data_IF_467946100087
#
_entry.id   IF_467946100087
#
_cell.length_a   1.000
_cell.length_b   1.000
_cell.length_c   1.000
_cell.angle_alpha   90.00
_cell.angle_beta   90.00
_cell.angle_gamma   90.00
#
_symmetry.space_group_name_H-M   'P 1'
#
loop_
_entity.id
_entity.type
_entity.pdbx_description
1 polymer ?
#
# COMPACT_ATOMS: atom_id res chain seq x y z
N UNK A 1 -14.67 3.15 -14.40
CA UNK A 1 -13.23 3.06 -13.77
C UNK A 1 -13.31 4.18 -12.59
N UNK A 2 -13.04 3.25 -11.37
CA UNK A 2 -12.77 3.96 -10.25
C UNK A 2 -11.61 4.61 -10.01
N UNK A 3 -11.37 6.15 -9.97
CA UNK A 3 -10.57 6.42 -9.78
C UNK A 3 -9.48 6.59 -8.55
N UNK A 4 -7.81 6.46 -8.62
CA UNK A 4 -7.04 5.89 -7.70
C UNK A 4 -7.12 6.72 -6.64
N UNK A 5 -7.12 8.06 -6.42
CA UNK A 5 -7.92 8.68 -5.23
C UNK A 5 -9.06 8.60 -3.98
N UNK A 6 -9.84 7.94 -5.08
CA UNK A 6 -11.38 7.43 -5.02
C UNK A 6 -10.88 6.53 -3.93
N UNK A 7 -10.00 5.29 -4.62
CA UNK A 7 -9.95 4.06 -3.72
C UNK A 7 -8.71 4.25 -2.65
N UNK A 8 -8.13 5.45 -2.51
CA UNK A 8 -7.21 5.81 -1.43
C UNK A 8 -7.89 6.33 -0.41
N UNK A 9 -9.34 7.60 -0.50
CA UNK A 9 -9.98 8.11 0.57
C UNK A 9 -10.60 7.15 1.35
N UNK A 10 -11.29 5.85 0.70
CA UNK A 10 -12.25 4.47 0.61
C UNK A 10 -11.34 3.61 1.60
N UNK A 11 -10.22 3.76 1.63
CA UNK A 11 -9.21 2.92 2.51
C UNK A 11 -9.03 3.11 4.11
N UNK A 12 -9.93 2.59 4.75
CA UNK A 12 -10.20 2.82 5.92
C UNK A 12 -10.19 1.86 7.13
N UNK A 13 -9.13 1.90 7.83
CA UNK A 13 -8.35 0.58 8.70
C UNK A 13 -8.25 0.57 10.13
N UNK A 14 -8.44 -0.64 10.90
CA UNK A 14 -8.50 0.28 12.13
C UNK A 14 -7.26 0.50 12.76
N UNK A 15 -7.37 1.96 13.73
CA UNK A 15 -6.45 3.30 13.78
C UNK A 15 -4.83 2.47 14.12
N UNK A 16 -4.88 0.86 15.10
CA UNK A 16 -3.42 0.79 15.36
C UNK A 16 -2.59 0.00 13.83
N UNK A 17 -3.37 -0.33 13.11
CA UNK A 17 -2.89 -0.64 11.79
C UNK A 17 -2.11 0.33 10.98
N UNK A 18 -2.97 1.47 10.96
CA UNK A 18 -2.81 2.88 10.07
C UNK A 18 -1.87 3.49 10.89
N UNK A 19 -1.75 3.76 12.54
CA UNK A 19 -0.79 4.08 13.28
C UNK A 19 0.89 3.55 12.96
N UNK A 20 1.14 2.00 13.14
CA UNK A 20 2.02 1.30 12.51
C UNK A 20 2.32 1.91 11.53
N UNK A 21 1.75 1.57 10.44
CA UNK A 21 2.25 1.70 8.70
C UNK A 21 2.52 3.50 8.69
N UNK A 22 2.14 3.97 9.65
CA UNK A 22 2.92 5.78 9.60
C UNK A 22 4.00 5.56 9.89
N UNK A 23 4.43 4.85 10.99
CA UNK A 23 5.70 4.83 11.50
C UNK A 23 6.94 4.20 10.77
N UNK A 24 6.17 3.10 9.92
CA UNK A 24 6.98 2.18 8.49
C UNK A 24 6.93 3.15 7.71
N UNK A 25 6.57 3.79 7.38
CA UNK A 25 6.36 4.82 6.01
C UNK A 25 8.30 5.55 5.35
N UNK A 26 8.70 5.89 6.64
CA UNK A 26 9.48 6.62 6.62
C UNK A 26 10.80 5.47 6.26
N UNK A 27 10.57 4.03 6.90
CA UNK A 27 11.56 2.94 6.63
C UNK A 27 11.12 2.19 5.12
N UNK A 28 10.19 2.60 4.61
CA UNK A 28 10.03 2.29 3.36
C UNK A 28 11.11 2.32 2.35
N UNK A 29 11.73 1.22 1.67
CA UNK A 29 12.59 1.11 0.56
C UNK A 29 11.70 0.65 -0.94
N UNK A 30 11.43 1.13 -1.64
CA UNK A 30 10.81 0.78 -2.72
C UNK A 30 11.69 -0.61 -3.43
N UNK A 31 13.02 -0.17 -4.03
CA UNK A 31 13.89 -1.43 -4.24
C UNK A 31 14.06 -2.34 -3.61
N UNK A 32 13.34 -2.44 -2.09
CA UNK A 32 13.76 -3.58 -1.40
C UNK A 32 12.19 -4.48 -1.45
N UNK A 33 11.60 -3.40 -0.86
CA UNK A 33 10.30 -3.39 -0.13
C UNK A 33 9.24 -4.28 -1.09
N UNK A 34 9.02 -3.16 -2.48
CA UNK A 34 8.21 -3.50 -3.42
C UNK A 34 8.34 -4.92 -4.21
N UNK A 35 9.38 -5.75 -4.27
CA UNK A 35 9.50 -6.67 -4.70
C UNK A 35 8.90 -7.84 -4.19
N UNK A 36 9.25 -7.83 -2.37
CA UNK A 36 8.36 -8.94 -1.60
C UNK A 36 7.11 -8.51 -1.27
N UNK A 37 6.61 -7.64 -1.59
CA UNK A 37 5.42 -6.89 -1.52
C UNK A 37 4.35 -7.51 -3.05
N UNK A 38 5.31 -7.31 -4.00
CA UNK A 38 4.69 -7.73 -5.61
C UNK A 38 5.28 -8.32 -6.10
N UNK A 39 5.86 -10.21 -5.56
CA UNK A 39 6.73 -11.27 -6.13
C UNK A 39 6.68 -11.06 -8.06
N UNK A 40 7.75 -11.42 -8.58
CA UNK A 40 7.18 -11.67 -9.98
C UNK A 40 6.66 -10.50 -10.56
N UNK A 41 6.97 -9.64 -10.61
CA UNK A 41 6.24 -8.28 -11.45
C UNK A 41 7.36 -7.40 -11.62
N UNK A 42 7.60 -6.80 -12.64
CA UNK A 42 8.85 -6.22 -13.32
C UNK A 42 8.48 -4.31 -12.58
N UNK A 43 9.68 -3.68 -12.81
CA UNK A 43 9.84 -3.04 -12.10
C UNK A 43 8.29 -1.71 -12.35
N UNK A 44 7.36 -1.68 -11.68
CA UNK A 44 6.65 -0.37 -11.94
C UNK A 44 7.03 0.71 -11.63
N UNK A 45 5.78 1.73 -13.00
CA UNK A 45 5.72 2.93 -12.20
C UNK A 45 5.00 3.13 -10.72
N UNK A 46 4.87 4.54 -10.27
CA UNK A 46 4.20 4.91 -9.22
C UNK A 46 2.74 4.10 -9.02
N UNK A 47 1.82 4.76 -10.22
CA UNK A 47 0.64 4.72 -10.19
C UNK A 47 0.02 2.82 -10.55
N UNK A 48 1.00 2.21 -11.40
CA UNK A 48 0.68 0.68 -11.45
C UNK A 48 0.69 0.29 -9.91
N UNK A 49 2.15 0.34 -9.63
CA UNK A 49 2.33 -0.20 -8.43
C UNK A 49 1.50 -0.22 -7.62
N UNK A 50 0.72 1.08 -6.86
CA UNK A 50 -0.26 2.12 -5.96
C UNK A 50 -1.60 1.03 -6.40
N UNK A 51 -2.00 0.63 -7.85
CA UNK A 51 -3.18 -0.28 -7.97
C UNK A 51 -2.53 -1.87 -7.43
N UNK A 52 -1.61 -2.16 -7.70
CA UNK A 52 -1.35 -3.45 -7.53
C UNK A 52 -1.24 -3.91 -5.28
N UNK A 53 -0.67 -2.64 -4.81
CA UNK A 53 -0.53 -2.45 -3.86
C UNK A 53 -1.89 -2.67 -2.76
N UNK A 54 -2.94 -2.20 -3.27
CA UNK A 54 -4.34 -2.12 -3.28
C UNK A 54 -4.85 -3.12 -3.23
N UNK A 55 -4.49 -4.29 -3.66
CA UNK A 55 -4.79 -5.38 -4.34
C UNK A 55 -4.60 -6.07 -3.20
N UNK A 56 -3.09 -6.37 -2.74
CA UNK A 56 -2.14 -7.59 -1.97
C UNK A 56 -2.83 -6.86 -0.60
N UNK A 57 -3.66 -5.13 -0.31
CA UNK A 57 -3.46 -4.79 0.96
C UNK A 57 -5.33 -5.52 1.36
N UNK A 58 -6.07 -5.44 0.00
CA UNK A 58 -7.38 -6.45 -0.07
C UNK A 58 -7.44 -7.87 0.46
N UNK A 59 -6.94 -8.19 0.39
CA UNK A 59 -6.58 -9.47 0.41
C UNK A 59 -5.98 -10.25 1.71
N UNK A 60 -4.82 -9.10 2.03
CA UNK A 60 -4.48 -8.92 3.65
C UNK A 60 -5.10 -8.62 4.15
N UNK A 61 -7.14 -8.00 4.40
CA UNK A 61 -7.49 -7.44 4.95
C UNK A 61 -8.83 -8.37 5.21
N UNK A 62 -8.89 -9.32 4.14
CA UNK A 62 -9.66 -10.13 4.15
C UNK A 62 -9.03 -11.61 4.53
N UNK A 63 -7.91 -11.76 4.69
CA UNK A 63 -7.21 -12.88 5.81
C UNK A 63 -7.40 -12.43 7.33
N UNK A 64 -7.25 -10.97 7.41
CA UNK A 64 -7.00 -10.69 8.65
C UNK A 64 -8.80 -10.71 9.35
N UNK A 65 -9.60 -10.67 8.64
CA UNK A 65 -11.32 -10.83 8.89
C UNK A 65 -11.50 -12.49 9.08
N UNK A 66 -10.89 -12.71 8.14
CA UNK A 66 -10.96 -14.66 8.26
C UNK A 66 -10.07 -14.97 9.62
N UNK A 67 -9.44 -14.38 9.90
CA UNK A 67 -8.45 -14.94 11.15
C UNK A 67 -7.76 -16.23 10.47
N UNK A 68 -7.10 -16.37 9.29
CA UNK A 68 -6.74 -16.95 8.02
C UNK A 68 -5.13 -17.38 9.06
N UNK A 69 -4.67 -18.36 9.25
CA UNK A 69 -3.40 -18.82 9.82
C UNK A 69 -2.36 -18.26 8.83
N UNK A 70 -2.37 -18.11 7.60
CA UNK A 70 -1.79 -17.16 6.92
C UNK A 70 -1.37 -15.77 6.88
N UNK A 71 -2.30 -15.39 7.70
CA UNK A 71 -2.14 -13.90 7.81
C UNK A 71 -1.33 -13.25 8.62
N UNK A 72 -0.41 -12.53 7.80
CA UNK A 72 0.67 -11.96 8.42
C UNK A 72 0.39 -9.96 8.75
N UNK A 73 0.68 -9.64 10.22
CA UNK A 73 0.27 -8.71 10.56
C UNK A 73 1.53 -7.71 10.23
N UNK A 74 2.65 -7.94 9.93
CA UNK A 74 4.12 -7.45 9.91
C UNK A 74 3.95 -7.13 8.08
N UNK A 75 3.41 -7.95 7.47
CA UNK A 75 3.09 -7.88 5.81
C UNK A 75 2.26 -6.80 5.60
N UNK A 76 0.92 -6.76 6.75
CA UNK A 76 -0.28 -5.58 6.24
C UNK A 76 0.10 -4.39 6.52
N UNK A 77 1.06 -4.36 7.83
CA UNK A 77 1.49 -2.88 7.95
C UNK A 77 2.39 -2.42 6.74
N UNK A 78 3.08 -3.62 6.36
CA UNK A 78 4.14 -2.93 4.69
C UNK A 78 3.36 -2.62 3.90
N UNK A 79 2.54 -3.46 3.39
CA UNK A 79 1.67 -2.54 2.38
C UNK A 79 0.65 -1.54 2.75
N UNK A 80 0.83 -1.05 3.82
CA UNK A 80 -0.43 0.10 4.34
C UNK A 80 1.08 1.26 4.18
N UNK A 81 2.46 0.93 4.22
CA UNK A 81 2.59 2.15 4.41
C UNK A 81 3.62 1.77 2.82
N UNK A 82 3.76 1.10 2.30
CA UNK A 82 3.88 1.23 0.54
C UNK A 82 3.29 2.05 0.32
N UNK A 83 1.43 1.57 0.10
CA UNK A 83 0.53 2.35 0.18
C UNK A 83 0.65 4.04 0.06
N UNK A 84 1.15 4.52 1.24
CA UNK A 84 0.88 5.98 1.83
C UNK A 84 2.59 6.36 0.92
N UNK A 85 3.65 6.11 1.17
CA UNK A 85 4.43 6.55 0.35
C UNK A 85 4.54 6.82 -1.50
N UNK A 86 4.33 5.33 -2.21
CA UNK A 86 3.58 5.39 -3.33
C UNK A 86 2.76 6.36 -3.66
N UNK A 87 1.70 7.10 -2.31
CA UNK A 87 0.96 7.97 -3.37
C UNK A 87 1.57 9.34 -2.76
N UNK A 88 1.96 9.34 -2.20
CA UNK A 88 3.00 10.75 -1.77
C UNK A 88 3.90 10.66 -2.96
N UNK A 89 4.72 9.87 -3.50
CA UNK A 89 5.80 10.18 -4.70
C UNK A 89 4.71 10.29 -6.16
N UNK A 90 3.80 9.41 -5.78
CA UNK A 90 2.77 9.82 -7.17
C UNK A 90 2.12 11.56 -7.25
N UNK A 91 1.98 11.89 -5.96
CA UNK A 91 1.40 13.31 -5.66
C UNK A 91 2.24 14.21 -6.11
N UNK A 92 3.56 14.34 -5.64
CA UNK A 92 4.75 14.86 -5.63
C UNK A 92 5.89 15.16 -7.50
N UNK A 93 5.24 13.70 -8.23
CA UNK A 93 5.57 13.63 -9.49
C UNK A 93 4.21 14.36 -10.78
N UNK A 94 3.41 14.47 -10.02
CA UNK A 94 1.89 15.86 -10.38
C UNK A 94 2.19 17.13 -10.64
N UNK A 95 2.56 17.99 -11.43
CA UNK A 95 2.99 19.59 -10.99
C UNK A 95 1.60 20.14 -10.76
N UNK A 96 1.38 21.10 -9.64
CA UNK A 96 0.02 21.70 -8.76
C UNK A 96 -0.22 22.12 -10.40
N UNK A 97 -1.58 21.72 -10.43
CA UNK A 97 -2.57 22.67 -11.56
C UNK A 97 -2.87 23.72 -10.77
N UNK A 98 -1.91 24.76 -11.52
CA UNK A 98 -2.53 25.91 -11.18
C UNK A 98 -3.76 26.63 -12.10
#
# INVERSE_FOLDING_TARGET
MIDIQTRLRDLHRPDLLTRAARFAVDDYRRTRDLPRLLPGTPPLRPAPALVELLEVERGLNEDRKAGAVGYSLSRHVLALAAIMAEARDLAATRPPST
#
